data_IF_778194167705
#
_entry.id   IF_778194167705
#
_cell.length_a   1.000
_cell.length_b   1.000
_cell.length_c   1.000
_cell.angle_alpha   90.00
_cell.angle_beta   90.00
_cell.angle_gamma   90.00
#
_symmetry.space_group_name_H-M   'P 1'
#
loop_
_entity.id
_entity.type
_entity.pdbx_description
1 polymer ?
#
# COMPACT_ATOMS: atom_id res chain seq x y z
N UNK A 1 33.84 2.63 5.89
CA UNK A 1 33.01 2.37 6.80
C UNK A 1 31.42 3.06 5.69
N UNK A 2 30.21 2.14 5.84
CA UNK A 2 29.06 2.45 5.34
C UNK A 2 28.00 2.42 6.64
N UNK A 3 27.06 3.68 6.85
CA UNK A 3 26.17 3.62 7.83
C UNK A 3 24.52 3.49 6.89
N UNK A 4 23.85 2.94 6.80
CA UNK A 4 22.32 3.04 6.89
C UNK A 4 21.16 3.53 7.60
N UNK A 5 20.63 4.45 7.37
CA UNK A 5 19.50 5.05 7.88
C UNK A 5 18.01 4.39 7.43
N UNK A 6 18.14 3.69 8.64
CA UNK A 6 16.88 2.80 8.45
C UNK A 6 16.01 3.22 9.13
N UNK A 7 15.04 4.12 9.48
CA UNK A 7 14.16 4.93 10.45
C UNK A 7 12.57 5.12 9.56
N UNK A 8 11.66 5.22 10.87
CA UNK A 8 10.81 5.42 10.14
C UNK A 8 10.34 6.50 10.18
N UNK A 9 8.89 6.86 8.67
CA UNK A 9 9.07 8.22 8.37
C UNK A 9 7.29 8.10 8.73
N UNK A 10 6.75 8.48 9.57
CA UNK A 10 5.27 8.21 9.88
C UNK A 10 5.05 9.91 9.54
N UNK A 11 3.65 9.91 9.09
CA UNK A 11 2.96 11.10 8.34
C UNK A 11 2.04 11.71 10.05
N UNK A 12 2.08 13.04 10.34
CA UNK A 12 1.91 13.83 11.34
C UNK A 12 0.88 14.43 10.72
N UNK A 13 -0.48 13.52 11.57
CA UNK A 13 -1.76 13.88 10.98
C UNK A 13 -1.82 15.38 11.12
N UNK A 14 -1.81 16.58 12.27
CA UNK A 14 -1.33 17.38 12.27
C UNK A 14 -1.10 18.65 11.13
N UNK A 15 -0.10 18.30 10.64
CA UNK A 15 0.75 19.06 9.38
C UNK A 15 0.50 18.34 8.49
N UNK A 16 0.00 17.02 7.99
CA UNK A 16 0.05 16.31 6.81
C UNK A 16 1.40 16.24 6.35
N UNK A 17 1.80 15.91 6.59
CA UNK A 17 3.01 15.72 6.29
C UNK A 17 4.46 14.80 6.71
N UNK A 18 5.55 14.96 6.23
CA UNK A 18 6.62 13.35 6.79
C UNK A 18 6.67 13.78 8.65
N UNK A 19 6.57 13.17 9.45
CA UNK A 19 7.41 13.27 10.77
C UNK A 19 9.11 13.01 10.61
N UNK A 20 9.51 13.71 10.63
CA UNK A 20 11.23 13.61 10.58
C UNK A 20 12.19 13.41 11.69
N UNK A 21 11.64 13.13 12.96
CA UNK A 21 11.85 13.33 14.35
C UNK A 21 13.06 12.34 14.65
N UNK A 22 12.82 11.07 13.98
CA UNK A 22 13.68 9.63 14.43
C UNK A 22 14.76 9.83 13.05
N UNK A 23 14.54 10.50 11.65
CA UNK A 23 15.63 10.79 11.29
C UNK A 23 16.45 12.29 11.45
N UNK A 24 16.24 13.07 12.09
CA UNK A 24 16.79 14.04 12.42
C UNK A 24 17.71 12.91 13.84
N UNK A 25 17.18 12.48 14.68
CA UNK A 25 18.55 11.75 15.65
C UNK A 25 19.00 10.90 14.88
N UNK A 26 18.66 10.09 14.34
CA UNK A 26 19.70 9.03 13.59
C UNK A 26 20.91 9.93 12.92
N UNK A 27 20.49 11.05 12.50
CA UNK A 27 21.84 11.87 11.59
C UNK A 27 22.08 12.56 12.94
N UNK A 28 21.91 13.57 13.59
CA UNK A 28 22.78 13.80 14.32
C UNK A 28 23.61 13.23 15.30
N UNK A 29 22.92 11.57 15.39
CA UNK A 29 24.55 10.82 16.20
C UNK A 29 25.68 10.30 15.18
N UNK A 30 25.09 10.68 13.97
CA UNK A 30 26.41 10.25 13.03
C UNK A 30 27.25 11.52 12.88
N UNK A 31 26.52 12.14 12.88
CA UNK A 31 27.53 13.84 12.49
C UNK A 31 28.59 13.87 13.60
N UNK A 32 27.65 13.44 15.09
CA UNK A 32 28.96 13.78 16.23
C UNK A 32 29.75 12.82 15.77
N UNK A 33 29.68 11.69 15.65
CA UNK A 33 31.05 10.65 15.39
C UNK A 33 32.36 11.65 14.52
N UNK A 34 32.03 12.83 13.80
CA UNK A 34 33.05 13.23 12.50
C UNK A 34 33.91 12.35 12.11
N UNK A 35 33.28 11.77 11.13
CA UNK A 35 34.46 10.58 10.41
C UNK A 35 33.70 11.21 8.83
N UNK A 36 34.88 11.67 7.87
CA UNK A 36 34.92 12.14 6.77
C UNK A 36 34.22 11.12 6.10
N UNK A 37 35.18 9.95 6.21
CA UNK A 37 35.34 8.92 5.53
C UNK A 37 33.88 7.99 5.33
N UNK A 38 33.03 8.29 6.07
CA UNK A 38 31.88 7.50 6.52
C UNK A 38 31.11 7.96 5.16
N UNK A 39 30.45 6.64 4.90
CA UNK A 39 29.31 7.00 3.67
C UNK A 39 27.88 6.85 4.38
N UNK A 40 27.19 7.98 4.63
CA UNK A 40 26.10 7.81 5.48
C UNK A 40 25.21 7.71 4.26
N UNK A 41 24.24 6.88 3.94
CA UNK A 41 23.25 6.14 3.81
C UNK A 41 21.57 6.05 3.86
N UNK A 42 20.77 7.09 3.59
CA UNK A 42 19.65 6.95 3.84
C UNK A 42 18.56 6.28 3.17
N UNK A 43 18.14 5.16 3.78
CA UNK A 43 17.15 4.26 3.01
C UNK A 43 15.85 4.67 3.24
N UNK A 44 15.32 5.42 4.71
CA UNK A 44 13.80 6.12 5.01
C UNK A 44 13.94 6.79 3.14
N UNK A 45 12.62 6.58 3.23
CA UNK A 45 11.39 7.03 2.81
C UNK A 45 11.76 8.65 2.92
N UNK A 46 12.14 10.06 2.42
CA UNK A 46 11.79 11.29 2.61
C UNK A 46 11.66 11.93 1.50
N UNK A 47 10.24 12.82 1.25
CA UNK A 47 10.89 13.84 0.17
C UNK A 47 12.02 14.91 0.19
N UNK A 48 12.27 15.12 -1.31
CA UNK A 48 13.77 15.57 -1.58
C UNK A 48 13.94 17.19 -0.53
N UNK A 49 12.77 17.93 -0.26
CA UNK A 49 12.98 19.44 0.07
C UNK A 49 12.93 19.11 1.84
N UNK A 50 12.52 17.67 2.33
CA UNK A 50 12.59 17.18 3.32
C UNK A 50 14.17 16.98 4.22
N UNK A 51 15.00 16.60 3.34
CA UNK A 51 16.23 16.10 3.51
C UNK A 51 17.07 17.53 4.07
N UNK A 52 16.90 18.62 2.90
CA UNK A 52 17.81 19.67 3.15
C UNK A 52 17.45 20.26 4.70
N UNK A 53 15.89 20.14 4.85
CA UNK A 53 15.69 21.14 6.54
C UNK A 53 16.36 20.52 8.04
N UNK A 54 16.06 19.00 7.08
CA UNK A 54 16.91 17.82 8.57
C UNK A 54 18.20 17.84 8.50
N UNK A 55 18.90 18.62 7.62
CA UNK A 55 20.56 18.23 7.51
C UNK A 55 20.80 19.70 7.94
N UNK A 56 19.71 20.95 7.30
CA UNK A 56 20.08 22.05 8.18
C UNK A 56 20.15 22.12 10.12
N UNK A 57 18.85 21.70 10.32
CA UNK A 57 18.42 21.45 11.98
C UNK A 57 19.49 20.78 12.71
N UNK A 58 20.53 19.87 12.16
CA UNK A 58 21.49 18.81 12.76
C UNK A 58 23.03 19.34 12.28
N UNK A 59 22.84 20.54 11.73
CA UNK A 59 24.12 20.99 11.29
C UNK A 59 25.16 20.23 10.29
N UNK A 60 24.49 19.52 9.84
CA UNK A 60 25.13 18.75 8.42
C UNK A 60 24.60 19.33 6.99
N UNK A 61 25.90 19.39 6.22
CA UNK A 61 25.95 19.55 4.20
C UNK A 61 25.45 18.52 4.17
N UNK A 62 23.98 18.17 3.50
CA UNK A 62 23.16 17.67 2.59
C UNK A 62 23.70 16.77 1.80
N UNK A 63 25.04 17.19 0.88
CA UNK A 63 25.64 16.38 -0.01
C UNK A 63 26.75 15.29 0.47
N UNK A 64 26.68 15.75 2.08
CA UNK A 64 27.59 14.27 2.36
C UNK A 64 26.66 13.21 2.74
N UNK A 65 25.56 13.28 2.36
CA UNK A 65 24.36 11.74 2.65
C UNK A 65 24.35 11.22 1.05
N UNK A 66 24.23 10.09 0.80
CA UNK A 66 23.59 8.78 -0.13
C UNK A 66 22.07 8.70 -0.13
N UNK A 67 21.78 8.42 -0.60
CA UNK A 67 20.44 8.07 -0.83
C UNK A 67 20.55 5.88 -1.38
N UNK A 68 19.61 5.32 -0.71
CA UNK A 68 19.02 3.85 -1.44
C UNK A 68 17.32 3.49 -1.02
N UNK A 69 16.72 4.16 -1.52
CA UNK A 69 15.69 3.82 -1.88
C UNK A 69 15.09 2.00 -1.38
N UNK A 70 14.39 1.20 -0.51
CA UNK A 70 14.31 0.41 -1.29
C UNK A 70 12.74 0.27 -1.99
N UNK A 71 12.22 -0.46 -2.15
CA UNK A 71 10.92 -1.21 -3.07
C UNK A 71 10.65 -2.91 -2.08
N UNK A 72 10.82 -2.58 -1.24
CA UNK A 72 10.56 -4.18 -0.32
C UNK A 72 8.41 -3.80 -0.28
N UNK A 73 8.26 -5.16 -0.47
CA UNK A 73 7.00 -5.87 -0.29
C UNK A 73 6.67 -6.27 0.54
N UNK A 74 5.50 -5.76 1.90
CA UNK A 74 5.33 -6.80 2.72
C UNK A 74 4.72 -7.88 2.54
N UNK A 75 5.21 -9.09 3.34
CA UNK A 75 5.20 -10.29 3.66
C UNK A 75 5.80 -10.77 2.40
N UNK A 76 6.88 -10.02 1.63
CA UNK A 76 7.85 -11.07 0.66
C UNK A 76 9.30 -9.71 0.79
N UNK A 77 9.50 -9.02 1.48
CA UNK A 77 10.19 -8.44 1.93
C UNK A 77 11.88 -8.91 2.08
N UNK A 78 11.97 -10.21 2.38
CA UNK A 78 13.32 -10.95 2.38
C UNK A 78 14.04 -11.30 1.28
N UNK A 79 12.56 -11.79 -0.03
CA UNK A 79 13.25 -12.30 -1.19
C UNK A 79 13.30 -11.38 -2.08
N UNK A 80 12.20 -10.31 -2.00
CA UNK A 80 12.53 -8.51 -2.97
C UNK A 80 13.97 -7.83 -2.40
N UNK A 81 14.04 -7.87 -0.93
CA UNK A 81 16.09 -7.72 -0.50
C UNK A 81 16.96 -8.47 -2.00
N UNK A 82 16.70 -10.04 -1.62
CA UNK A 82 17.74 -10.93 -2.45
C UNK A 82 17.67 -11.08 -3.88
N UNK A 83 16.41 -10.40 -3.92
CA UNK A 83 16.10 -10.41 -5.76
C UNK A 83 15.79 -9.00 -6.10
N UNK A 84 15.89 -8.23 -6.25
CA UNK A 84 15.47 -6.65 -6.35
C UNK A 84 14.99 -6.40 -7.82
N UNK A 85 14.26 -6.15 -8.30
CA UNK A 85 14.09 -5.70 -9.69
C UNK A 85 15.54 -4.32 -10.24
N UNK A 86 15.19 -3.26 -9.21
CA UNK A 86 16.86 -3.01 -9.50
C UNK A 86 17.28 -2.28 -8.10
N UNK A 87 18.55 -1.54 -8.00
CA UNK A 87 18.93 -1.16 -6.91
C UNK A 87 19.16 0.80 -7.40
N UNK A 88 18.89 1.24 -6.91
CA UNK A 88 18.60 2.78 -6.57
C UNK A 88 19.99 3.65 -5.65
N UNK A 89 20.76 4.19 -6.37
CA UNK A 89 21.95 4.73 -5.61
C UNK A 89 21.40 6.43 -6.24
N UNK A 90 21.63 7.34 -4.89
CA UNK A 90 21.34 8.41 -5.04
C UNK A 90 22.96 9.47 -4.37
N UNK A 91 22.88 10.82 -4.95
CA UNK A 91 23.92 11.25 -4.34
C UNK A 91 24.84 12.54 -4.68
N UNK A 92 25.76 12.70 -4.42
CA UNK A 92 26.71 13.80 -5.12
C UNK A 92 27.94 13.60 -5.56
N UNK A 93 28.20 12.82 -4.16
CA UNK A 93 29.79 12.07 -4.16
C UNK A 93 30.14 10.77 -4.99
N UNK A 94 31.24 10.92 -6.36
CA UNK A 94 30.64 10.09 -6.96
C UNK A 94 31.88 8.88 -6.41
N UNK A 95 32.68 9.00 -5.34
CA UNK A 95 33.65 7.96 -4.57
C UNK A 95 32.57 7.30 -3.49
N UNK A 96 31.71 7.95 -2.62
CA UNK A 96 31.05 6.96 -2.27
C UNK A 96 29.69 6.55 -2.89
N UNK A 97 29.16 6.91 -3.88
CA UNK A 97 28.59 6.09 -4.76
C UNK A 97 29.20 4.74 -5.57
N UNK A 98 30.25 5.03 -5.30
CA UNK A 98 30.94 3.89 -6.07
C UNK A 98 31.53 2.71 -4.99
N UNK A 99 31.44 3.23 -3.72
CA UNK A 99 31.24 2.49 -2.67
C UNK A 99 30.48 1.54 -2.47
N UNK A 100 29.00 2.03 -2.40
CA UNK A 100 27.96 1.64 -2.84
C UNK A 100 27.65 0.46 -3.78
N UNK A 101 27.99 0.91 -4.51
CA UNK A 101 27.47 0.42 -5.71
C UNK A 101 28.84 -1.32 -6.10
N UNK A 102 29.68 -0.95 -5.46
CA UNK A 102 30.55 -2.22 -4.90
C UNK A 102 30.26 -3.70 -3.72
N UNK A 103 29.17 -2.76 -3.21
CA UNK A 103 28.50 -3.74 -1.55
C UNK A 103 27.17 -4.31 -2.36
N UNK A 104 26.92 -3.97 -3.69
CA UNK A 104 25.56 -4.40 -4.33
C UNK A 104 25.99 -5.30 -5.25
N UNK A 105 27.26 -5.24 -5.68
CA UNK A 105 27.79 -5.78 -6.94
C UNK A 105 27.08 -7.54 -7.16
N UNK A 106 27.38 -7.90 -6.33
CA UNK A 106 26.61 -9.78 -5.86
C UNK A 106 25.34 -9.44 -6.51
N UNK A 107 24.53 -8.52 -6.37
CA UNK A 107 23.16 -8.69 -6.88
C UNK A 107 22.80 -8.61 -8.51
N UNK A 108 21.72 -9.50 -8.71
CA UNK A 108 21.84 -10.10 -10.09
C UNK A 108 20.79 -8.76 -10.54
N UNK A 109 20.82 -7.89 -10.59
CA UNK A 109 19.92 -6.71 -11.08
C UNK A 109 20.71 -5.56 -11.73
N UNK A 110 20.31 -4.34 -12.43
CA UNK A 110 20.35 -2.99 -12.81
C UNK A 110 20.68 -2.26 -11.29
N UNK A 111 21.67 -1.04 -11.34
CA UNK A 111 22.15 -0.66 -10.17
C UNK A 111 22.01 0.70 -11.14
N UNK A 112 21.03 1.51 -10.61
CA UNK A 112 20.81 3.41 -10.87
C UNK A 112 22.14 3.71 -10.13
N UNK A 113 22.47 4.43 -11.11
CA UNK A 113 23.05 5.51 -9.98
C UNK A 113 22.88 7.15 -10.90
N UNK A 114 22.11 8.05 -9.69
CA UNK A 114 21.86 9.12 -9.99
C UNK A 114 22.08 10.68 -9.09
N UNK A 115 21.43 11.69 -9.11
CA UNK A 115 21.25 12.27 -8.31
C UNK A 115 20.29 12.21 -7.11
N UNK A 116 20.97 12.79 -5.71
CA UNK A 116 19.95 12.65 -4.66
C UNK A 116 18.21 12.47 -5.15
N UNK A 117 17.92 13.81 -5.53
CA UNK A 117 16.85 14.34 -5.53
C UNK A 117 15.60 13.22 -6.96
N UNK A 118 16.63 12.75 -7.63
CA UNK A 118 16.06 11.72 -8.88
C UNK A 118 16.02 10.35 -7.60
N UNK A 119 16.79 10.28 -7.20
CA UNK A 119 16.81 9.06 -6.28
C UNK A 119 15.53 8.69 -5.68
N UNK A 120 15.27 9.93 -4.79
CA UNK A 120 14.00 10.17 -3.72
C UNK A 120 12.77 10.19 -4.48
N UNK A 121 12.78 10.75 -5.78
CA UNK A 121 11.73 11.05 -6.81
C UNK A 121 10.88 9.55 -7.66
N UNK A 122 12.11 8.45 -7.82
CA UNK A 122 11.93 7.31 -8.50
C UNK A 122 11.01 6.37 -7.27
N UNK A 123 11.00 6.41 -5.88
CA UNK A 123 10.36 5.98 -4.78
C UNK A 123 9.49 6.39 -5.14
N UNK A 124 9.59 7.63 -4.66
CA UNK A 124 7.77 8.27 -4.43
C UNK A 124 6.99 8.16 -6.15
N UNK A 125 7.22 8.23 -7.12
CA UNK A 125 6.41 7.77 -8.68
C UNK A 125 6.16 6.50 -8.70
N UNK A 126 7.06 5.40 -8.09
CA UNK A 126 6.79 3.83 -8.17
C UNK A 126 5.73 4.05 -7.48
N UNK A 127 5.64 4.81 -6.01
CA UNK A 127 4.74 4.70 -4.92
C UNK A 127 3.36 5.07 -5.19
N UNK A 128 3.34 6.09 -6.66
CA UNK A 128 2.59 6.55 -6.67
C UNK A 128 1.54 5.76 -7.75
N UNK A 129 2.58 5.61 -8.90
CA UNK A 129 2.07 5.14 -9.98
C UNK A 129 1.08 3.43 -9.62
N UNK A 130 1.90 2.79 -9.32
CA UNK A 130 1.25 1.45 -8.51
C UNK A 130 -0.46 1.73 -8.41
N UNK A 131 -0.77 2.61 -7.29
CA UNK A 131 -2.27 2.68 -6.40
C UNK A 131 -2.77 3.66 -8.44
N UNK A 132 -2.48 4.36 -8.48
CA UNK A 132 -2.91 4.77 -9.62
C UNK A 132 -3.47 4.15 -10.62
N UNK A 133 -2.81 2.96 -10.71
CA UNK A 133 -3.01 1.50 -11.84
C UNK A 133 -3.98 1.06 -11.41
N UNK A 134 -4.11 0.82 -9.82
CA UNK A 134 -5.11 -0.26 -9.28
C UNK A 134 -6.84 1.07 -9.41
N UNK A 135 -6.11 2.34 -8.95
CA UNK A 135 -7.37 3.16 -9.36
C UNK A 135 -8.32 3.44 -10.29
N UNK A 136 -7.47 3.15 -11.38
CA UNK A 136 -8.03 2.51 -13.22
C UNK A 136 -8.34 1.73 -13.38
N UNK A 137 -8.06 0.12 -12.58
CA UNK A 137 -8.89 -0.77 -12.75
C UNK A 137 -9.94 -0.99 -11.63
N UNK A 138 -9.91 -0.01 -10.57
CA UNK A 138 -11.39 0.04 -10.26
C UNK A 138 -12.29 0.60 -10.58
N UNK A 139 -12.14 2.19 -10.98
CA UNK A 139 -12.79 2.90 -12.13
C UNK A 139 -13.54 2.01 -13.20
N UNK A 140 -12.54 1.48 -13.52
CA UNK A 140 -13.32 0.29 -15.13
C UNK A 140 -13.93 -0.65 -14.61
N UNK A 141 -13.73 -1.14 -13.30
CA UNK A 141 -15.07 -2.55 -12.96
C UNK A 141 -16.44 -1.71 -12.27
N UNK A 142 -16.30 -0.74 -12.04
CA UNK A 142 -17.29 0.48 -12.23
C UNK A 142 -18.04 0.51 -13.45
N UNK A 143 -17.32 1.07 -14.31
CA UNK A 143 -17.92 1.29 -15.43
C UNK A 143 -18.17 -0.13 -16.79
N UNK A 144 -17.68 -0.93 -16.36
CA UNK A 144 -17.78 -2.59 -16.98
C UNK A 144 -19.06 -2.94 -16.16
N UNK A 145 -19.42 -2.79 -14.68
CA UNK A 145 -20.73 -3.10 -14.26
C UNK A 145 -21.87 -2.28 -14.57
N UNK A 146 -21.51 -0.56 -15.05
CA UNK A 146 -22.67 -0.33 -15.54
C UNK A 146 -23.17 -0.52 -16.60
N UNK A 147 -22.07 -1.11 -17.88
CA UNK A 147 -22.53 -1.18 -19.11
C UNK A 147 -23.06 -2.58 -19.31
N UNK A 148 -22.70 -3.50 -17.76
CA UNK A 148 -23.32 -4.93 -18.63
C UNK A 148 -22.18 -6.06 -19.38
N UNK A 149 -20.91 -5.58 -18.97
CA UNK A 149 -20.53 -6.05 -18.98
C UNK A 149 -19.57 -7.59 -18.80
N UNK A 150 -18.64 -8.25 -19.06
CA UNK A 150 -18.00 -9.33 -18.39
C UNK A 150 -16.55 -8.95 -17.77
N UNK A 151 -16.60 -8.75 -16.66
CA UNK A 151 -15.19 -8.08 -16.20
C UNK A 151 -14.35 -8.83 -16.44
N UNK A 152 -13.96 -10.29 -16.16
CA UNK A 152 -13.02 -11.05 -16.34
C UNK A 152 -12.50 -11.17 -17.78
N UNK A 153 -12.99 -10.92 -18.99
CA UNK A 153 -12.89 -10.73 -20.07
C UNK A 153 -12.52 -9.32 -20.66
N UNK A 154 -12.73 -8.62 -20.05
CA UNK A 154 -12.65 -6.76 -20.10
C UNK A 154 -10.97 -7.10 -19.93
N UNK A 155 -11.01 -7.32 -18.71
CA UNK A 155 -9.62 -6.78 -18.06
C UNK A 155 -8.21 -7.98 -18.63
N UNK A 156 -8.55 -9.07 -18.65
CA UNK A 156 -8.17 -9.73 -19.69
C UNK A 156 -7.87 -9.10 -20.82
N UNK A 157 -8.76 -8.94 -21.54
CA UNK A 157 -8.72 -8.32 -23.22
C UNK A 157 -7.41 -6.84 -22.97
N UNK A 158 -8.02 -6.13 -22.18
CA UNK A 158 -6.45 -4.95 -22.14
C UNK A 158 -5.65 -5.29 -21.42
N UNK A 159 -5.21 -5.93 -20.59
CA UNK A 159 -4.17 -6.45 -20.08
C UNK A 159 -2.94 -7.38 -21.16
N UNK A 160 -3.70 -7.76 -21.68
CA UNK A 160 -2.83 -8.89 -22.67
C UNK A 160 -1.92 -7.42 -23.77
N UNK A 161 -2.36 -6.27 -23.64
CA UNK A 161 -1.43 -5.18 -24.49
C UNK A 161 -0.02 -5.60 -23.73
N UNK A 162 0.88 -5.88 -24.08
CA UNK A 162 2.45 -5.70 -24.13
C UNK A 162 2.87 -4.54 -22.84
N UNK A 163 2.37 -3.01 -23.57
CA UNK A 163 2.21 -2.17 -22.83
C UNK A 163 1.55 -1.77 -21.28
N UNK A 164 0.31 -2.50 -21.78
CA UNK A 164 -0.31 -2.53 -20.60
C UNK A 164 0.15 -3.49 -19.45
N UNK A 165 -0.04 -5.06 -19.88
CA UNK A 165 0.57 -6.21 -19.17
C UNK A 165 -0.34 -6.47 -17.82
N UNK A 166 -0.32 -7.63 -16.97
CA UNK A 166 -1.22 -7.65 -16.13
C UNK A 166 -1.11 -7.90 -14.66
N UNK A 167 0.54 -7.24 -14.56
CA UNK A 167 0.51 -6.47 -12.93
C UNK A 167 -0.21 -5.42 -12.61
N UNK A 168 -0.68 -5.73 -10.95
CA UNK A 168 -1.50 -4.73 -10.61
C UNK A 168 -2.75 -4.13 -11.44
N UNK A 169 -3.32 -5.49 -11.95
CA UNK A 169 -4.05 -5.02 -12.99
C UNK A 169 -5.33 -5.83 -12.43
N UNK A 170 -5.79 -5.87 -11.39
CA UNK A 170 -6.73 -6.80 -10.99
C UNK A 170 -7.20 -5.62 -9.79
N UNK A 171 -8.79 -5.74 -9.78
CA UNK A 171 -9.60 -5.41 -8.97
C UNK A 171 -9.69 -5.44 -7.88
N UNK A 172 -10.18 -4.96 -6.85
CA UNK A 172 -10.37 -4.77 -5.28
C UNK A 172 -11.23 -4.05 -4.62
N UNK A 173 -11.55 -4.15 -3.63
CA UNK A 173 -12.78 -3.12 -2.88
C UNK A 173 -12.16 -2.11 -2.35
N UNK A 174 -11.04 -1.81 -2.58
CA UNK A 174 -10.13 -0.78 -2.48
C UNK A 174 -8.58 -1.10 -2.15
N UNK A 175 -7.79 0.28 -2.55
CA UNK A 175 -6.73 -0.10 -2.28
C UNK A 175 -6.07 0.79 -0.53
N UNK A 176 -5.15 0.15 0.19
CA UNK A 176 -4.76 0.74 1.37
C UNK A 176 -3.32 0.25 1.98
N UNK A 177 -2.73 0.10 2.60
CA UNK A 177 -1.70 -0.04 3.46
C UNK A 177 -0.92 1.02 3.67
N UNK A 178 0.43 0.81 4.26
CA UNK A 178 1.22 1.73 4.86
C UNK A 178 1.93 2.70 4.17
N UNK A 179 2.20 2.51 2.82
CA UNK A 179 2.75 3.02 2.07
C UNK A 179 2.18 3.88 1.13
N UNK A 180 1.13 3.58 -0.20
CA UNK A 180 0.64 4.22 -0.98
C UNK A 180 -0.19 5.18 -0.31
N UNK A 181 -1.20 5.15 0.98
CA UNK A 181 -1.46 6.27 1.11
C UNK A 181 -0.97 7.65 1.86
N UNK A 182 0.37 7.19 2.67
CA UNK A 182 1.82 8.16 3.17
C UNK A 182 2.33 8.81 1.67
N UNK A 183 2.50 8.14 1.10
CA UNK A 183 3.14 8.85 -0.04
C UNK A 183 2.43 9.55 -1.33
N UNK A 184 1.54 8.92 -1.35
CA UNK A 184 0.67 9.67 -2.02
C UNK A 184 0.81 11.59 -1.73
N UNK A 185 -0.05 11.42 -0.16
CA UNK A 185 -0.41 12.34 0.58
C UNK A 185 0.99 13.25 0.40
N UNK A 186 2.39 13.10 0.58
CA UNK A 186 3.70 13.58 0.68
C UNK A 186 3.65 14.17 -0.69
N UNK A 187 3.31 13.15 -1.82
CA UNK A 187 3.72 13.70 -3.14
C UNK A 187 3.07 15.17 -3.31
N UNK A 188 1.68 14.90 -3.13
CA UNK A 188 0.81 16.09 -2.93
C UNK A 188 0.64 17.26 -2.36
N UNK A 189 2.03 17.05 -1.37
CA UNK A 189 2.59 18.00 -0.42
C UNK A 189 3.85 19.07 -0.73
N UNK A 190 4.58 18.18 -1.86
CA UNK A 190 5.64 18.71 -1.97
C UNK A 190 5.84 19.38 -3.17
N UNK A 191 5.28 20.28 -3.83
CA UNK A 191 4.83 20.54 -4.44
C UNK A 191 3.86 21.74 -4.73
N UNK A 192 4.40 23.32 -4.81
CA UNK A 192 3.82 24.53 -5.16
C UNK A 192 2.54 24.39 -6.17
N UNK A 193 1.12 24.13 -5.58
CA UNK A 193 -0.12 23.57 -6.56
C UNK A 193 -0.10 24.93 -7.48
N UNK A 194 0.40 25.94 -6.63
CA UNK A 194 0.10 27.26 -7.59
C UNK A 194 0.92 27.63 -9.06
N UNK A 195 2.18 26.34 -9.09
CA UNK A 195 2.85 26.75 -10.33
C UNK A 195 3.15 25.44 -10.93
N UNK A 196 2.66 24.14 -10.30
CA UNK A 196 2.42 22.91 -10.72
C UNK A 196 1.26 22.19 -10.25
N UNK A 197 0.35 21.64 -11.55
CA UNK A 197 -1.11 21.74 -11.54
C UNK A 197 -0.80 19.93 -12.07
N UNK A 198 -0.81 18.88 -10.95
CA UNK A 198 -0.98 17.35 -11.43
C UNK A 198 -2.17 16.65 -11.22
N UNK A 199 -3.37 17.04 -11.73
CA UNK A 199 -4.80 16.38 -11.63
C UNK A 199 -5.15 15.39 -11.84
N UNK A 200 -4.01 14.55 -12.18
CA UNK A 200 -4.05 12.89 -11.92
C UNK A 200 -3.76 12.61 -10.80
N UNK A 201 -2.36 12.85 -9.85
CA UNK A 201 -1.74 12.62 -8.94
C UNK A 201 -2.63 13.09 -8.10
N UNK A 202 -3.18 13.79 -8.01
CA UNK A 202 -4.00 14.77 -6.96
C UNK A 202 -5.55 14.29 -6.25
N UNK A 203 -6.28 13.34 -7.76
CA UNK A 203 -7.23 12.77 -7.66
C UNK A 203 -7.23 11.04 -6.88
N UNK A 204 -5.84 10.47 -7.64
CA UNK A 204 -5.72 9.17 -6.84
C UNK A 204 -6.76 8.59 -6.00
N UNK A 205 -6.56 9.27 -4.60
CA UNK A 205 -6.54 9.18 -3.15
C UNK A 205 -8.40 9.36 -3.57
N UNK A 206 -9.09 10.44 -3.58
CA UNK A 206 -10.46 10.69 -3.61
C UNK A 206 -11.06 9.51 -4.93
N UNK A 207 -10.58 8.55 -6.08
CA UNK A 207 -11.01 7.76 -6.69
C UNK A 207 -10.81 6.44 -5.68
N UNK A 208 -9.78 6.40 -5.17
CA UNK A 208 -10.24 5.01 -4.16
C UNK A 208 -11.14 4.93 -3.39
N UNK A 209 -11.27 6.26 -2.73
CA UNK A 209 -12.31 6.82 -1.64
C UNK A 209 -13.73 6.59 -2.03
N UNK A 210 -13.95 6.99 -3.19
CA UNK A 210 -15.37 6.29 -4.32
C UNK A 210 -15.41 5.07 -4.46
N UNK A 211 -15.07 4.43 -4.89
CA UNK A 211 -14.31 3.29 -4.73
C UNK A 211 -14.76 2.49 -4.09
N UNK A 212 -14.15 2.60 -2.53
CA UNK A 212 -14.68 1.66 -1.23
C UNK A 212 -16.08 2.57 -1.04
N UNK A 213 -16.81 3.38 -0.96
CA UNK A 213 -18.48 3.46 -1.18
C UNK A 213 -18.87 2.66 -1.88
N UNK A 214 -18.41 3.03 -3.37
CA UNK A 214 -19.34 1.93 -3.96
C UNK A 214 -19.17 0.42 -3.76
N UNK A 215 -17.89 0.03 -3.38
CA UNK A 215 -18.02 -0.96 -2.57
C UNK A 215 -19.19 -1.89 -2.10
N UNK A 216 -19.03 -0.50 -0.69
CA UNK A 216 -19.77 -0.34 0.61
C UNK A 216 -21.37 -0.56 0.41
N UNK A 217 -21.53 0.53 -0.82
CA UNK A 217 -23.28 0.67 -1.24
C UNK A 217 -23.91 -0.75 -1.82
N UNK A 218 -22.72 -1.43 -2.55
CA UNK A 218 -23.00 -3.03 -3.55
C UNK A 218 -23.42 -3.68 -2.40
N UNK A 219 -22.79 -4.25 -1.08
CA UNK A 219 -22.87 -4.98 -0.32
C UNK A 219 -24.35 -4.45 0.54
N UNK A 220 -24.22 -3.56 1.20
CA UNK A 220 -25.60 -2.71 1.37
C UNK A 220 -26.83 -3.52 0.54
N UNK A 221 -26.84 -2.97 -0.39
CA UNK A 221 -27.88 -3.29 -1.31
C UNK A 221 -27.74 -4.75 -2.01
N UNK A 222 -26.87 -5.68 -1.74
CA UNK A 222 -27.30 -7.44 -1.56
C UNK A 222 -27.73 -7.64 -0.16
N UNK A 223 -26.90 -7.20 0.52
CA UNK A 223 -27.73 -7.43 2.31
C UNK A 223 -29.80 -7.10 2.09
N UNK A 224 -29.68 -6.02 1.89
CA UNK A 224 -30.59 -5.89 2.00
C UNK A 224 -31.99 -6.59 1.30
N UNK A 225 -31.86 -6.65 -0.02
CA UNK A 225 -32.33 -7.54 -1.47
C UNK A 225 -32.60 -8.81 -1.03
N UNK A 226 -31.65 -9.66 -0.22
CA UNK A 226 -31.37 -10.80 0.07
C UNK A 226 -32.37 -10.77 1.38
N UNK A 227 -32.61 -10.20 2.13
CA UNK A 227 -33.11 -10.14 3.49
C UNK A 227 -32.37 -10.93 4.99
N UNK A 228 -30.40 -10.76 4.64
CA UNK A 228 -29.89 -11.47 5.14
C UNK A 228 -29.70 -10.51 6.77
N UNK A 229 -29.03 -11.34 7.77
CA UNK A 229 -29.12 -11.27 9.47
C UNK A 229 -28.07 -10.82 9.41
N UNK A 230 -26.85 -10.41 8.50
CA UNK A 230 -25.56 -9.64 9.03
C UNK A 230 -24.74 -9.80 7.71
N UNK A 231 -23.51 -9.16 7.43
CA UNK A 231 -22.37 -9.50 7.05
C UNK A 231 -21.25 -9.89 7.82
N UNK A 232 -20.36 -10.56 6.99
CA UNK A 232 -19.25 -10.56 7.54
C UNK A 232 -17.88 -10.31 6.56
N UNK A 233 -17.01 -9.82 6.66
CA UNK A 233 -16.13 -9.20 5.93
C UNK A 233 -15.05 -10.28 6.06
N UNK A 234 -14.46 -10.95 5.29
CA UNK A 234 -13.57 -11.87 5.44
C UNK A 234 -12.05 -11.69 4.98
N UNK A 235 -11.32 -11.15 5.59
CA UNK A 235 -9.81 -10.88 5.67
C UNK A 235 -9.97 -9.28 6.05
N UNK A 236 -8.88 -9.06 7.21
CA UNK A 236 -8.99 -7.33 7.82
C UNK A 236 -7.59 -6.99 7.15
N UNK A 237 -6.68 -7.42 7.21
CA UNK A 237 -5.32 -7.10 6.51
C UNK A 237 -5.80 -5.88 5.19
N UNK A 238 -4.71 -4.95 5.14
CA UNK A 238 -4.97 -4.42 3.70
C UNK A 238 -4.66 -5.10 2.24
N UNK A 239 -4.00 -6.80 2.51
CA UNK A 239 -4.27 -7.61 1.36
C UNK A 239 -3.61 -8.56 2.24
N UNK A 240 -3.45 -9.86 1.41
CA UNK A 240 -3.00 -11.34 1.32
C UNK A 240 -1.81 -11.41 2.15
N UNK A 241 -1.75 -12.17 2.99
CA UNK A 241 -0.48 -12.66 3.32
C UNK A 241 0.19 -12.18 4.53
N UNK A 242 -0.36 -10.68 4.81
CA UNK A 242 0.10 -9.49 6.05
C UNK A 242 -1.04 -9.56 7.30
N UNK A 243 -0.48 -9.09 8.62
CA UNK A 243 -1.11 -8.96 9.96
C UNK A 243 -1.05 -6.78 9.38
N UNK A 244 -0.89 -6.73 8.85
CA UNK A 244 -0.86 -5.17 8.35
C UNK A 244 -2.47 -4.49 8.70
N UNK A 245 -2.86 -4.28 9.57
CA UNK A 245 -4.49 -3.55 9.68
C UNK A 245 -4.24 -1.99 8.83
N UNK A 246 -3.29 -1.54 8.89
CA UNK A 246 -3.13 0.11 8.43
C UNK A 246 -3.79 0.34 7.17
N UNK A 247 -4.71 1.49 7.22
CA UNK A 247 -5.57 1.92 6.09
C UNK A 247 -6.01 1.14 5.28
N UNK A 248 -6.52 -0.15 5.64
CA UNK A 248 -6.65 -1.28 5.62
C UNK A 248 -8.28 -1.33 4.91
N UNK A 249 -8.53 -1.85 3.36
CA UNK A 249 -9.64 -1.63 2.56
C UNK A 249 -10.72 -2.08 3.63
N UNK A 250 -10.79 -2.90 4.13
CA UNK A 250 -11.69 -3.94 5.16
C UNK A 250 -12.29 -3.07 6.42
N UNK A 251 -11.27 -2.37 7.09
CA UNK A 251 -11.79 -1.33 7.76
C UNK A 251 -12.65 -0.47 7.31
N UNK A 252 -12.21 0.25 6.12
CA UNK A 252 -12.70 1.90 6.20
C UNK A 252 -14.27 1.05 5.09
N UNK A 253 -15.03 -0.38 4.70
CA UNK A 253 -15.97 -0.75 4.06
C UNK A 253 -16.57 -1.45 5.74
N UNK A 254 -15.82 -1.62 6.54
CA UNK A 254 -16.47 -1.91 8.03
C UNK A 254 -17.23 -0.85 8.72
N UNK A 255 -16.31 -0.01 8.82
CA UNK A 255 -16.95 1.76 9.08
C UNK A 255 -18.35 2.11 8.54
N UNK A 256 -18.46 2.17 6.89
CA UNK A 256 -19.03 2.48 6.51
C UNK A 256 -20.55 1.63 6.62
N UNK A 257 -20.46 0.39 6.61
CA UNK A 257 -21.73 -0.60 6.74
C UNK A 257 -22.01 -0.49 8.31
N UNK A 258 -20.80 -0.25 9.21
CA UNK A 258 -21.63 -0.23 10.72
C UNK A 258 -22.45 0.79 10.76
N UNK A 259 -22.40 1.58 10.13
CA UNK A 259 -23.39 2.81 10.27
C UNK A 259 -24.84 2.81 10.07
N UNK A 260 -25.18 1.67 9.09
CA UNK A 260 -26.22 1.56 8.99
C UNK A 260 -26.70 -0.11 8.88
N UNK A 261 -25.64 -1.06 9.19
CA UNK A 261 -25.82 -2.78 9.27
C UNK A 261 -25.98 -2.64 10.74
N UNK A 262 -26.69 -3.72 11.43
CA UNK A 262 -26.44 -3.43 13.05
C UNK A 262 -25.31 -4.87 13.13
N UNK A 263 -25.33 -5.57 12.52
CA UNK A 263 -24.54 -7.03 12.76
C UNK A 263 -23.95 -6.98 11.26
N UNK A 264 -22.93 -6.47 11.47
CA UNK A 264 -21.24 -6.87 10.97
C UNK A 264 -20.10 -6.92 11.15
N UNK A 265 -19.31 -8.03 10.81
CA UNK A 265 -18.39 -8.18 11.91
C UNK A 265 -17.04 -8.75 11.18
N UNK A 266 -16.17 -8.79 11.16
CA UNK A 266 -14.88 -8.82 10.70
C UNK A 266 -14.23 -10.36 10.72
N UNK A 267 -14.02 -11.36 9.98
CA UNK A 267 -13.39 -12.77 10.26
C UNK A 267 -11.70 -12.26 10.01
N UNK A 268 -10.64 -12.60 10.49
CA UNK A 268 -9.07 -13.15 9.97
C UNK A 268 -8.88 -14.07 10.39
N UNK A 269 -8.11 -15.07 9.13
CA UNK A 269 -7.71 -16.61 10.46
C UNK A 269 -6.10 -15.93 10.95
N UNK A 270 -4.99 -15.05 10.71
CA UNK A 270 -3.60 -14.81 10.76
C UNK A 270 -4.25 -13.92 12.32
N UNK A 271 -4.52 -12.64 11.70
CA UNK A 271 -4.98 -11.74 12.42
C UNK A 271 -5.42 -11.92 13.89
N UNK A 272 -4.74 -11.59 14.93
CA UNK A 272 -5.39 -12.01 16.73
C UNK A 272 -5.76 -10.42 17.22
N UNK A 273 -7.18 -9.98 17.11
CA UNK A 273 -7.20 -8.78 17.78
C UNK A 273 -8.82 -9.21 18.05
N UNK A 274 -8.87 -8.57 19.29
CA UNK A 274 -10.27 -8.76 20.01
C UNK A 274 -11.99 -8.50 19.17
N UNK A 275 -11.45 -7.64 18.12
CA UNK A 275 -12.62 -7.08 17.51
C UNK A 275 -12.69 -7.71 16.13
N UNK A 276 -11.53 -8.94 16.16
CA UNK A 276 -12.15 -10.08 14.53
C UNK A 276 -12.39 -11.29 15.37
N UNK A 277 -13.31 -11.82 14.78
CA UNK A 277 -14.18 -13.14 14.85
C UNK A 277 -13.27 -13.96 14.79
N UNK A 278 -13.35 -15.60 15.14
CA UNK A 278 -12.69 -16.68 14.76
C UNK A 278 -13.77 -17.92 14.01
N UNK A 279 -13.39 -18.69 13.43
CA UNK A 279 -14.26 -19.53 12.91
C UNK A 279 -15.12 -20.40 13.96
N UNK A 280 -15.30 -20.24 15.26
CA UNK A 280 -16.06 -20.91 16.13
C UNK A 280 -17.27 -19.89 15.92
N UNK A 281 -16.81 -18.38 16.16
CA UNK A 281 -17.87 -17.61 15.78
C UNK A 281 -19.02 -18.18 14.36
N UNK A 282 -18.48 -18.41 13.42
CA UNK A 282 -18.57 -18.45 12.13
C UNK A 282 -18.90 -19.92 11.85
N UNK A 283 -19.01 -20.72 12.66
CA UNK A 283 -19.48 -22.43 12.63
C UNK A 283 -21.26 -22.08 13.83
N UNK A 284 -20.98 -21.11 14.71
CA UNK A 284 -22.27 -20.59 15.45
C UNK A 284 -23.11 -19.94 14.60
N UNK A 285 -23.18 -19.90 13.32
CA UNK A 285 -23.85 -19.17 13.10
C UNK A 285 -25.16 -19.98 12.23
N UNK A 286 -26.68 -19.43 12.61
CA UNK A 286 -27.65 -20.75 12.52
C UNK A 286 -28.53 -19.72 11.33
N UNK A 287 -28.16 -18.56 10.99
CA UNK A 287 -28.86 -17.67 9.96
C UNK A 287 -28.13 -16.83 8.84
N UNK A 288 -28.85 -16.53 7.93
CA UNK A 288 -28.13 -16.45 6.58
C UNK A 288 -27.54 -15.37 6.70
N UNK A 289 -26.08 -15.27 6.04
CA UNK A 289 -25.46 -13.86 6.08
C UNK A 289 -24.88 -13.92 4.86
N UNK A 290 -24.40 -12.60 4.74
CA UNK A 290 -23.49 -12.08 3.77
C UNK A 290 -21.92 -12.57 3.81
N UNK A 291 -21.30 -12.98 3.23
CA UNK A 291 -19.75 -13.29 3.40
C UNK A 291 -19.31 -12.62 1.95
N UNK A 292 -18.37 -11.41 2.69
CA UNK A 292 -17.59 -10.79 1.50
C UNK A 292 -16.09 -10.87 1.58
N UNK A 293 -15.73 -11.42 0.54
CA UNK A 293 -14.08 -11.75 0.76
C UNK A 293 -13.69 -10.26 0.19
N UNK A 294 -12.56 -9.54 1.42
CA UNK A 294 -12.45 -8.53 0.79
C UNK A 294 -11.04 -8.52 0.10
N UNK A 295 -10.41 -9.61 0.01
CA UNK A 295 -9.05 -10.39 -0.38
C UNK A 295 -9.24 -11.87 -0.83
N UNK A 296 -8.41 -12.22 -1.49
CA UNK A 296 -8.04 -13.94 -1.70
C UNK A 296 -7.73 -14.48 -0.60
N UNK A 297 -8.46 -15.83 -0.37
CA UNK A 297 -8.05 -16.60 1.10
C UNK A 297 -7.44 -17.69 0.51
N UNK A 298 -6.62 -18.60 1.30
CA UNK A 298 -6.23 -19.88 1.22
C UNK A 298 -7.10 -20.74 0.72
N UNK A 299 -6.64 -21.76 0.19
CA UNK A 299 -7.81 -22.88 -0.61
C UNK A 299 -8.40 -23.61 0.91
N UNK A 300 -8.08 -23.84 1.76
CA UNK A 300 -8.24 -24.67 3.17
C UNK A 300 -9.13 -23.63 4.11
N UNK A 301 -8.85 -22.83 3.65
CA UNK A 301 -9.65 -21.45 4.65
C UNK A 301 -11.16 -21.38 3.81
N UNK A 302 -11.09 -21.02 2.67
CA UNK A 302 -11.59 -21.16 1.76
C UNK A 302 -13.13 -22.53 1.56
N UNK A 303 -12.40 -23.54 1.41
CA UNK A 303 -13.32 -24.59 1.82
C UNK A 303 -14.28 -25.16 3.08
N UNK A 304 -13.22 -24.83 4.37
CA UNK A 304 -14.01 -24.43 5.77
C UNK A 304 -15.19 -23.21 5.48
N UNK A 305 -14.95 -22.28 4.92
CA UNK A 305 -15.52 -20.91 4.82
C UNK A 305 -16.92 -21.59 3.81
N UNK A 306 -16.82 -22.17 2.83
CA UNK A 306 -17.85 -22.78 1.71
C UNK A 306 -18.86 -23.70 2.38
N UNK A 307 -18.47 -24.46 3.55
CA UNK A 307 -19.37 -25.84 4.53
C UNK A 307 -19.91 -24.67 5.91
N UNK A 308 -19.50 -23.61 5.90
CA UNK A 308 -20.37 -22.79 6.85
C UNK A 308 -21.35 -21.83 6.13
N UNK A 309 -20.78 -21.57 5.10
CA UNK A 309 -22.32 -20.46 3.94
C UNK A 309 -23.13 -22.03 3.60
N UNK A 310 -22.99 -22.93 3.15
CA UNK A 310 -24.14 -23.84 2.91
C UNK A 310 -24.94 -24.48 4.50
N UNK A 311 -24.32 -25.05 5.23
CA UNK A 311 -25.15 -25.20 6.42
C UNK A 311 -25.99 -23.72 7.15
N UNK A 312 -25.67 -22.90 6.70
CA UNK A 312 -26.08 -21.53 7.15
C UNK A 312 -27.37 -20.80 6.64
N UNK A 313 -27.26 -21.55 4.76
CA UNK A 313 -27.80 -20.79 3.72
C UNK A 313 -27.57 -19.70 3.59
N UNK A 314 -26.32 -19.28 3.84
CA UNK A 314 -25.48 -17.68 3.48
C UNK A 314 -24.94 -17.69 2.30
N UNK A 315 -24.99 -16.38 1.62
CA UNK A 315 -24.08 -16.20 0.15
C UNK A 315 -22.96 -15.67 0.24
N UNK A 316 -22.12 -16.07 -0.77
CA UNK A 316 -20.66 -15.21 -0.61
C UNK A 316 -21.45 -13.96 -2.07
N UNK A 317 -20.37 -12.79 -1.47
CA UNK A 317 -19.91 -11.91 -2.81
C UNK A 317 -18.71 -11.59 -2.86
N UNK A 318 -17.67 -11.36 -3.51
CA UNK A 318 -16.58 -11.11 -4.16
C UNK A 318 -16.70 -9.73 -4.88
N UNK A 319 -16.31 -8.86 -4.14
CA UNK A 319 -16.60 -7.48 -5.12
C UNK A 319 -15.25 -7.31 -6.43
N UNK A 320 -14.60 -8.30 -6.89
CA UNK A 320 -13.84 -7.89 -7.47
C UNK A 320 -14.20 -9.00 -8.55
N UNK A 321 -15.09 -10.04 -8.59
CA UNK A 321 -15.73 -10.95 -9.54
C UNK A 321 -17.26 -10.72 -9.34
N UNK A 322 -17.38 -10.50 -10.74
CA UNK A 322 -18.90 -10.31 -11.15
C UNK A 322 -19.35 -10.99 -12.00
#
# INVERSE_FOLDING_TARGET
DIVFVCVQTPNNIETNSVDTKFLESAIKEINNVNNNDLVITVKSTIPPYEIEKVCEKVGMDSSKLTFNPEFLREGTAVEDFFKPDRIVLGGTDSEKLTKLKELYSGFDCEIITTDSISSQLIKYLANTYLPLRLSFVNEATRLINYSGGNLDDVLKGVGLDNRIGQHYFRPSPSWGGSCFPKDLVEVNNFYDKDKLNLPLISNIINSNDIHADWTSENIKELYESKKLEGVVLIGAAFKEDTDDLRNSPTTEVFKKLKSSIENVVVFDEIINDENIVKFDYLEDLNSPHLFVLMYPVKELTLDRLNKIIEDSNSITYIPWSL
#
